data_IF_336085439832
#
_entry.id   IF_336085439832
#
_cell.length_a   1.000
_cell.length_b   1.000
_cell.length_c   1.000
_cell.angle_alpha   90.00
_cell.angle_beta   90.00
_cell.angle_gamma   90.00
#
_symmetry.space_group_name_H-M   'P 1'
#
loop_
_entity.id
_entity.type
_entity.pdbx_description
1 polymer ?
#
# COMPACT_ATOMS: atom_id res chain seq x y z
N UNK A 1 -7.15 -43.34 28.09
CA UNK A 1 -6.13 -41.64 28.20
C UNK A 1 -5.75 -41.33 27.08
N UNK A 2 -6.44 -39.87 26.74
CA UNK A 2 -6.13 -38.97 25.48
C UNK A 2 -5.90 -38.50 25.60
N UNK A 3 -4.58 -38.32 25.10
CA UNK A 3 -2.92 -37.54 25.37
C UNK A 3 -3.54 -36.30 23.97
N UNK A 4 -3.67 -35.27 25.44
CA UNK A 4 -3.94 -33.59 24.18
C UNK A 4 -2.28 -33.40 23.52
N UNK A 5 -2.29 -32.85 22.10
CA UNK A 5 -1.47 -32.74 21.92
C UNK A 5 -1.05 -31.63 21.78
N UNK A 6 -0.06 -30.47 22.38
CA UNK A 6 0.25 -29.39 22.52
C UNK A 6 0.79 -28.70 21.08
N UNK A 7 -0.31 -27.88 20.52
CA UNK A 7 -0.23 -27.16 19.37
C UNK A 7 0.99 -26.45 19.55
N UNK A 8 2.29 -26.40 18.38
CA UNK A 8 3.44 -25.03 19.09
C UNK A 8 2.58 -23.98 18.71
N UNK A 9 3.52 -22.98 19.01
CA UNK A 9 3.02 -21.90 19.13
C UNK A 9 3.38 -21.30 17.48
N UNK A 10 2.82 -20.50 16.52
CA UNK A 10 2.87 -19.98 15.29
C UNK A 10 2.93 -18.52 15.60
N UNK A 11 4.60 -19.05 14.86
CA UNK A 11 5.71 -16.90 15.18
C UNK A 11 4.64 -16.41 13.96
N UNK A 12 4.02 -15.68 14.35
CA UNK A 12 3.03 -14.67 13.32
C UNK A 12 4.58 -13.57 12.84
N UNK A 13 4.16 -13.81 11.50
CA UNK A 13 4.98 -13.32 10.52
C UNK A 13 4.98 -11.84 10.31
N UNK A 14 5.93 -11.03 10.77
CA UNK A 14 5.84 -9.59 10.99
C UNK A 14 4.97 -9.18 9.76
N UNK A 15 3.88 -8.26 9.94
CA UNK A 15 3.02 -7.45 8.73
C UNK A 15 4.11 -6.66 8.17
N UNK A 16 3.87 -6.56 7.23
CA UNK A 16 4.67 -5.33 6.05
C UNK A 16 4.01 -3.89 6.52
N UNK A 17 5.30 -3.31 6.68
CA UNK A 17 5.06 -1.66 7.13
C UNK A 17 3.95 -1.39 5.66
N UNK A 18 2.96 -0.22 5.80
CA UNK A 18 2.12 0.54 5.14
C UNK A 18 3.45 1.32 4.15
N UNK A 19 3.35 1.34 2.64
CA UNK A 19 3.83 2.45 2.16
C UNK A 19 3.85 3.64 2.53
N UNK A 20 4.70 4.68 3.17
CA UNK A 20 4.25 5.92 3.73
C UNK A 20 3.77 7.18 2.62
N UNK A 21 3.96 6.74 1.02
CA UNK A 21 3.89 7.55 0.31
C UNK A 21 2.24 7.47 -0.25
N UNK A 22 1.84 6.19 -0.06
CA UNK A 22 -0.28 6.22 -0.53
C UNK A 22 -0.62 5.62 0.96
N UNK A 23 0.21 5.45 1.72
CA UNK A 23 -0.17 4.92 3.10
C UNK A 23 -1.35 3.73 3.02
N UNK A 24 -0.53 2.97 2.18
CA UNK A 24 -0.84 1.80 2.65
C UNK A 24 -2.03 1.24 1.08
N UNK A 25 -2.90 2.49 0.53
CA UNK A 25 -3.85 2.07 -0.41
C UNK A 25 -3.06 1.75 -1.63
N UNK A 26 -1.63 1.37 -2.14
CA UNK A 26 -1.65 1.23 -3.32
C UNK A 26 -1.91 2.06 -4.48
N UNK A 27 -2.14 3.00 -4.59
CA UNK A 27 -2.66 4.05 -5.47
C UNK A 27 -2.16 5.59 -5.13
N UNK A 28 -2.07 6.30 -5.89
CA UNK A 28 -1.91 7.76 -5.71
C UNK A 28 -2.12 8.94 -7.12
N UNK A 29 -2.84 9.38 -6.19
CA UNK A 29 -3.92 10.74 -7.00
C UNK A 29 -3.03 11.63 -7.59
N UNK A 30 -3.15 12.53 -7.98
CA UNK A 30 -2.90 13.41 -8.87
C UNK A 30 -3.71 14.36 -9.73
N UNK A 31 -3.38 15.90 -9.42
CA UNK A 31 -4.66 17.03 -10.24
C UNK A 31 -3.67 16.76 -11.75
N UNK A 32 -4.62 16.73 -12.60
CA UNK A 32 -4.40 16.83 -13.99
C UNK A 32 -4.73 18.68 -14.34
N UNK A 33 -3.37 18.98 -14.74
CA UNK A 33 -3.18 20.88 -15.02
C UNK A 33 -2.87 20.38 -16.77
N UNK A 34 -3.63 21.73 -17.28
CA UNK A 34 -3.69 22.05 -18.69
C UNK A 34 -3.60 23.35 -19.35
N UNK A 35 -2.63 23.79 -20.27
CA UNK A 35 -2.69 24.78 -21.18
C UNK A 35 -1.40 25.90 -20.02
N UNK A 36 -1.13 26.88 -20.86
CA UNK A 36 -0.43 27.59 -20.11
C UNK A 36 -0.45 28.32 -18.94
N UNK A 37 -1.32 28.46 -18.48
CA UNK A 37 -1.83 29.33 -16.87
C UNK A 37 -1.98 27.51 -16.36
N UNK A 38 -1.69 26.37 -16.23
CA UNK A 38 -2.00 25.19 -15.62
C UNK A 38 -3.03 24.89 -14.44
N UNK A 39 -4.38 25.22 -15.44
CA UNK A 39 -5.55 25.65 -14.81
C UNK A 39 -5.78 23.87 -14.63
N UNK A 40 -6.48 23.36 -13.10
CA UNK A 40 -6.74 22.63 -12.84
C UNK A 40 -8.22 22.11 -13.45
N UNK A 41 -8.33 20.99 -14.30
CA UNK A 41 -9.08 20.00 -15.07
C UNK A 41 -9.89 19.02 -14.09
N UNK A 42 -8.84 18.30 -13.33
CA UNK A 42 -9.85 16.98 -12.99
C UNK A 42 -8.12 16.26 -12.22
N UNK A 43 -8.70 15.40 -11.49
CA UNK A 43 -7.54 13.83 -11.05
C UNK A 43 -8.00 12.82 -11.95
N UNK A 44 -6.11 12.13 -11.72
CA UNK A 44 -6.01 11.02 -11.91
C UNK A 44 -5.61 10.12 -11.01
N UNK A 45 -5.98 8.63 -10.72
CA UNK A 45 -5.79 7.83 -9.54
C UNK A 45 -4.62 7.11 -11.19
N UNK A 46 -3.55 6.61 -10.21
CA UNK A 46 -2.79 5.92 -10.70
C UNK A 46 -2.27 5.08 -9.96
N UNK A 47 -1.16 3.28 -10.26
CA UNK A 47 -0.47 3.09 -9.28
C UNK A 47 0.61 3.76 -8.72
N UNK A 48 0.68 3.43 -7.28
CA UNK A 48 1.85 4.33 -6.63
C UNK A 48 3.09 3.82 -6.99
N UNK A 49 3.92 4.35 -7.94
CA UNK A 49 5.12 4.09 -8.35
C UNK A 49 6.09 4.00 -6.80
N UNK A 50 5.83 4.08 -5.59
CA UNK A 50 6.84 3.71 -4.52
C UNK A 50 6.79 2.42 -4.02
N UNK A 51 5.57 2.26 -4.15
CA UNK A 51 5.47 0.89 -3.56
C UNK A 51 5.16 -0.79 -4.90
N UNK A 52 5.29 -0.18 -6.22
CA UNK A 52 4.45 -1.08 -7.35
C UNK A 52 2.89 -1.27 -6.69
N UNK A 53 2.22 -0.78 -6.50
CA UNK A 53 0.98 -1.21 -6.44
C UNK A 53 0.33 -1.67 -5.53
N UNK A 54 1.54 -2.38 -4.40
CA UNK A 54 1.50 -3.15 -3.21
C UNK A 54 0.92 -2.85 -2.18
N UNK A 55 1.13 -1.08 -2.30
CA UNK A 55 0.54 -0.78 -0.53
C UNK A 55 1.44 -0.66 0.44
N UNK A 56 2.51 -1.58 0.26
CA UNK A 56 3.87 -1.99 1.44
C UNK A 56 4.97 -0.93 1.17
N UNK A 57 6.27 -1.02 1.88
CA UNK A 57 7.02 -0.18 2.18
C UNK A 57 7.82 -1.39 1.30
N UNK A 58 8.79 -0.60 0.64
CA UNK A 58 9.99 -1.66 -0.03
C UNK A 58 10.76 -2.05 1.19
N UNK A 59 11.11 -3.41 0.80
CA UNK A 59 11.75 -4.25 1.96
C UNK A 59 13.46 -3.71 1.66
#
# INVERSE_FOLDING_TARGET
MTVATAKKPRTRRPQPTPCPTCKGTGEASRLIRTGPLRRVVGEQTGMCLACLGTGHAPE
#
